data_IF_825188752200
#
_entry.id   IF_825188752200
#
_cell.length_a   1.000
_cell.length_b   1.000
_cell.length_c   1.000
_cell.angle_alpha   90.00
_cell.angle_beta   90.00
_cell.angle_gamma   90.00
#
_symmetry.space_group_name_H-M   'P 1'
#
loop_
_entity.id
_entity.type
_entity.pdbx_description
1 polymer ?
2 polymer ?
3 non-polymer ?
4 water ?
#
# COMPACT_ATOMS: atom_id res chain seq x y z
N UNK A 1 14.88 -15.65 1.91
CA UNK A 1 13.74 -16.62 2.06
C UNK A 1 12.71 -16.32 0.97
N UNK A 2 12.23 -17.37 0.31
CA UNK A 2 11.31 -17.23 -0.83
C UNK A 2 9.98 -16.50 -0.59
N UNK A 3 9.51 -16.49 0.64
CA UNK A 3 8.23 -15.83 0.95
C UNK A 3 8.40 -14.36 1.39
N UNK A 4 9.62 -13.84 1.28
CA UNK A 4 9.89 -12.46 1.64
C UNK A 4 10.24 -11.60 0.43
N UNK A 5 10.15 -10.29 0.61
CA UNK A 5 10.46 -9.34 -0.45
C UNK A 5 11.20 -8.19 0.20
N UNK A 6 11.90 -7.41 -0.62
CA UNK A 6 12.62 -6.26 -0.08
C UNK A 6 12.09 -5.01 -0.77
N UNK A 7 11.25 -4.22 -0.05
CA UNK A 7 10.68 -3.00 -0.61
C UNK A 7 11.77 -2.00 -0.97
N UNK A 8 11.61 -1.37 -2.12
CA UNK A 8 12.53 -0.34 -2.52
C UNK A 8 12.40 0.83 -1.54
N UNK A 9 13.48 1.60 -1.41
CA UNK A 9 13.52 2.68 -0.45
C UNK A 9 12.29 3.57 -0.22
N UNK A 10 11.71 4.17 -1.27
CA UNK A 10 10.54 5.00 -0.98
C UNK A 10 9.38 4.22 -0.41
N UNK A 11 9.19 2.98 -0.89
CA UNK A 11 8.09 2.18 -0.33
C UNK A 11 8.41 1.78 1.11
N UNK A 12 9.69 1.53 1.40
CA UNK A 12 10.07 1.16 2.75
C UNK A 12 9.79 2.32 3.69
N UNK A 13 10.05 3.54 3.22
CA UNK A 13 9.80 4.73 4.03
C UNK A 13 8.33 4.74 4.47
N UNK A 14 7.44 4.45 3.53
CA UNK A 14 6.01 4.41 3.81
C UNK A 14 5.66 3.34 4.85
N UNK A 15 6.24 2.15 4.69
CA UNK A 15 5.97 1.07 5.62
C UNK A 15 6.48 1.45 7.01
N UNK A 16 7.69 1.99 7.08
CA UNK A 16 8.23 2.41 8.37
C UNK A 16 7.34 3.50 9.02
N UNK A 17 6.83 4.43 8.22
CA UNK A 17 5.95 5.48 8.71
C UNK A 17 4.73 4.90 9.41
N UNK A 18 4.29 3.73 8.96
CA UNK A 18 3.13 3.06 9.53
C UNK A 18 3.48 2.10 10.65
N UNK A 19 4.75 2.11 11.05
CA UNK A 19 5.19 1.28 12.16
C UNK A 19 6.00 0.04 11.85
N UNK A 20 6.28 -0.23 10.58
CA UNK A 20 7.05 -1.42 10.25
C UNK A 20 8.52 -1.28 10.70
N UNK A 21 9.17 -2.42 10.90
CA UNK A 21 10.58 -2.47 11.29
C UNK A 21 11.33 -3.42 10.38
N UNK A 22 12.55 -3.05 10.03
CA UNK A 22 13.35 -3.92 9.19
C UNK A 22 13.37 -3.57 7.72
N UNK A 23 13.92 -4.49 6.91
CA UNK A 23 14.07 -4.29 5.47
C UNK A 23 13.37 -5.34 4.63
N UNK A 24 13.10 -6.50 5.21
CA UNK A 24 12.44 -7.58 4.47
C UNK A 24 11.11 -7.96 5.11
N UNK A 25 10.14 -8.23 4.26
CA UNK A 25 8.79 -8.51 4.74
C UNK A 25 8.09 -9.52 3.89
N UNK A 26 7.02 -10.09 4.46
CA UNK A 26 6.20 -11.00 3.67
C UNK A 26 5.24 -10.07 2.93
N UNK A 27 4.56 -10.58 1.91
CA UNK A 27 3.63 -9.74 1.17
C UNK A 27 2.47 -9.32 2.09
N UNK A 28 1.99 -10.24 2.92
CA UNK A 28 0.93 -9.89 3.85
C UNK A 28 1.41 -8.76 4.77
N UNK A 29 2.66 -8.79 5.23
CA UNK A 29 3.11 -7.67 6.07
C UNK A 29 3.13 -6.37 5.28
N UNK A 30 3.67 -6.39 4.06
CA UNK A 30 3.67 -5.18 3.25
C UNK A 30 2.25 -4.61 3.13
N UNK A 31 1.29 -5.46 2.79
CA UNK A 31 -0.10 -5.01 2.65
C UNK A 31 -0.68 -4.43 3.96
N UNK A 32 -0.33 -5.06 5.07
CA UNK A 32 -0.80 -4.60 6.37
C UNK A 32 -0.28 -3.18 6.64
N UNK A 33 1.02 -2.97 6.49
CA UNK A 33 1.54 -1.64 6.80
C UNK A 33 1.12 -0.58 5.78
N UNK A 34 0.94 -0.96 4.51
CA UNK A 34 0.53 0.01 3.50
C UNK A 34 -0.93 0.39 3.77
N UNK A 35 -1.71 -0.58 4.23
CA UNK A 35 -3.11 -0.30 4.55
C UNK A 35 -3.17 0.60 5.78
N UNK A 36 -2.31 0.34 6.75
CA UNK A 36 -2.28 1.16 7.96
C UNK A 36 -1.88 2.59 7.61
N UNK A 37 -0.96 2.73 6.67
CA UNK A 37 -0.51 4.04 6.24
C UNK A 37 -1.71 4.83 5.67
N UNK A 38 -2.44 4.19 4.76
CA UNK A 38 -3.59 4.83 4.17
C UNK A 38 -4.66 5.18 5.20
N UNK A 39 -4.87 4.29 6.17
CA UNK A 39 -5.87 4.51 7.21
C UNK A 39 -5.52 5.64 8.16
N UNK A 40 -4.35 5.57 8.78
CA UNK A 40 -4.00 6.61 9.75
C UNK A 40 -3.79 7.98 9.10
N UNK A 41 -3.32 8.02 7.86
CA UNK A 41 -3.13 9.33 7.21
C UNK A 41 -4.49 9.75 6.67
N UNK A 42 -5.47 8.87 6.79
CA UNK A 42 -6.82 9.12 6.29
C UNK A 42 -6.83 9.62 4.85
N UNK A 43 -6.17 8.88 3.97
CA UNK A 43 -6.13 9.23 2.55
C UNK A 43 -7.36 8.71 1.80
N UNK A 44 -8.07 7.76 2.39
CA UNK A 44 -9.24 7.22 1.70
C UNK A 44 -10.40 8.23 1.69
N UNK A 45 -11.28 8.10 0.71
CA UNK A 45 -12.47 8.96 0.55
C UNK A 45 -13.46 8.61 1.68
N UNK A 46 -13.85 9.60 2.47
CA UNK A 46 -14.74 9.37 3.60
C UNK A 46 -16.09 8.77 3.21
N UNK A 47 -16.63 9.17 2.06
CA UNK A 47 -17.95 8.66 1.63
C UNK A 47 -17.93 7.37 0.82
N UNK A 48 -16.86 7.15 0.07
CA UNK A 48 -16.72 5.94 -0.74
C UNK A 48 -15.34 5.45 -0.34
N UNK A 49 -15.29 4.67 0.73
CA UNK A 49 -14.02 4.25 1.29
C UNK A 49 -13.13 3.31 0.50
N UNK A 50 -13.60 2.86 -0.66
CA UNK A 50 -12.75 2.02 -1.49
C UNK A 50 -11.81 2.92 -2.30
N UNK A 51 -12.10 4.23 -2.32
CA UNK A 51 -11.29 5.18 -3.06
C UNK A 51 -10.22 5.79 -2.18
N UNK A 52 -9.02 5.88 -2.74
CA UNK A 52 -7.88 6.47 -2.05
C UNK A 52 -7.35 7.66 -2.86
N UNK A 53 -7.25 8.82 -2.21
CA UNK A 53 -6.72 10.02 -2.87
C UNK A 53 -5.35 10.28 -2.30
N UNK A 54 -4.35 10.30 -3.17
CA UNK A 54 -2.98 10.47 -2.75
C UNK A 54 -2.15 11.48 -3.53
N UNK A 55 -2.80 12.49 -4.09
CA UNK A 55 -2.06 13.49 -4.84
C UNK A 55 -1.16 14.24 -3.89
N UNK A 56 0.12 14.38 -4.24
CA UNK A 56 1.07 15.07 -3.38
C UNK A 56 1.64 14.22 -2.26
N UNK A 57 1.18 12.97 -2.17
CA UNK A 57 1.69 12.07 -1.13
C UNK A 57 2.75 11.19 -1.80
N UNK A 58 3.75 10.73 -1.04
CA UNK A 58 4.77 9.85 -1.63
C UNK A 58 4.10 8.62 -2.25
N UNK A 59 2.98 8.19 -1.68
CA UNK A 59 2.28 7.04 -2.23
C UNK A 59 1.83 7.34 -3.65
N UNK A 60 1.39 8.59 -3.90
CA UNK A 60 0.97 9.00 -5.22
C UNK A 60 2.13 9.03 -6.19
N UNK A 61 3.31 9.43 -5.72
CA UNK A 61 4.47 9.43 -6.61
C UNK A 61 4.78 7.99 -7.01
N UNK A 62 4.69 7.06 -6.06
CA UNK A 62 4.96 5.66 -6.38
C UNK A 62 3.93 5.11 -7.36
N UNK A 63 2.68 5.50 -7.18
CA UNK A 63 1.61 5.03 -8.05
C UNK A 63 1.57 5.74 -9.40
N UNK A 64 2.11 6.96 -9.46
CA UNK A 64 2.07 7.73 -10.68
C UNK A 64 0.62 8.15 -10.91
N UNK A 65 -0.14 8.23 -9.82
CA UNK A 65 -1.56 8.58 -9.90
C UNK A 65 -2.00 9.45 -8.74
N UNK A 66 -3.08 10.20 -8.97
CA UNK A 66 -3.64 11.07 -7.96
C UNK A 66 -4.61 10.28 -7.04
N UNK A 67 -5.13 9.16 -7.54
CA UNK A 67 -6.07 8.34 -6.78
C UNK A 67 -6.14 6.94 -7.37
N UNK A 68 -6.71 6.01 -6.61
CA UNK A 68 -6.91 4.67 -7.11
C UNK A 68 -8.06 4.06 -6.33
N UNK A 69 -8.59 2.96 -6.85
CA UNK A 69 -9.71 2.29 -6.21
C UNK A 69 -9.29 0.90 -5.74
N UNK A 70 -9.55 0.59 -4.47
CA UNK A 70 -9.21 -0.73 -3.93
C UNK A 70 -10.01 -1.81 -4.67
N UNK A 71 -11.12 -1.43 -5.31
CA UNK A 71 -11.93 -2.37 -6.09
C UNK A 71 -11.26 -2.75 -7.43
N UNK A 72 -10.36 -1.91 -7.93
CA UNK A 72 -9.59 -2.22 -9.15
C UNK A 72 -8.16 -1.99 -8.74
N UNK A 73 -7.59 -2.95 -8.02
CA UNK A 73 -6.21 -2.83 -7.54
C UNK A 73 -5.10 -2.92 -8.58
N UNK A 74 -5.41 -3.11 -9.86
CA UNK A 74 -4.31 -3.25 -10.82
C UNK A 74 -3.19 -2.21 -10.72
N UNK A 75 -3.52 -0.91 -10.63
CA UNK A 75 -2.42 0.05 -10.54
C UNK A 75 -1.61 -0.13 -9.26
N UNK A 76 -2.28 -0.54 -8.18
CA UNK A 76 -1.59 -0.76 -6.92
C UNK A 76 -0.66 -1.97 -7.08
N UNK A 77 -1.14 -3.02 -7.75
CA UNK A 77 -0.30 -4.21 -7.91
C UNK A 77 0.88 -3.92 -8.84
N UNK A 78 0.67 -3.03 -9.81
CA UNK A 78 1.74 -2.64 -10.74
C UNK A 78 2.86 -1.94 -9.94
N UNK A 79 2.45 -1.08 -9.02
CA UNK A 79 3.40 -0.35 -8.18
C UNK A 79 4.17 -1.33 -7.31
N UNK A 80 3.47 -2.30 -6.73
CA UNK A 80 4.15 -3.29 -5.89
C UNK A 80 5.13 -4.14 -6.70
N UNK A 81 4.78 -4.51 -7.94
CA UNK A 81 5.70 -5.32 -8.75
C UNK A 81 6.99 -4.55 -9.02
N UNK A 82 6.87 -3.23 -9.16
CA UNK A 82 8.03 -2.40 -9.43
C UNK A 82 8.80 -2.04 -8.18
N UNK A 83 8.12 -2.07 -7.04
CA UNK A 83 8.78 -1.69 -5.80
C UNK A 83 9.05 -2.81 -4.80
N UNK A 84 8.73 -4.04 -5.17
CA UNK A 84 9.06 -5.14 -4.28
C UNK A 84 10.11 -6.01 -4.99
N UNK A 85 11.33 -6.03 -4.47
CA UNK A 85 12.37 -6.87 -5.05
C UNK A 85 12.18 -8.27 -4.49
N UNK A 86 12.17 -9.26 -5.38
CA UNK A 86 11.96 -10.64 -4.96
C UNK A 86 13.16 -11.51 -5.30
N UNK A 87 13.09 -12.78 -4.92
CA UNK A 87 14.18 -13.71 -5.20
C UNK A 87 14.07 -14.24 -6.63
N UNK B 1 -17.89 -1.14 3.21
CA UNK B 1 -18.34 0.27 3.39
C UNK B 1 -17.24 1.04 4.10
N UNK B 2 -16.28 0.30 4.64
CA UNK B 2 -15.14 0.92 5.33
C UNK B 2 -13.89 0.64 4.50
N UNK B 3 -12.88 1.49 4.62
CA UNK B 3 -11.63 1.25 3.90
C UNK B 3 -11.08 -0.12 4.31
N UNK B 4 -11.04 -0.40 5.62
CA UNK B 4 -10.51 -1.68 6.11
C UNK B 4 -11.19 -2.90 5.47
N UNK B 5 -12.51 -2.83 5.33
CA UNK B 5 -13.29 -3.92 4.74
C UNK B 5 -12.81 -4.21 3.31
N UNK B 6 -12.70 -3.17 2.49
CA UNK B 6 -12.23 -3.31 1.11
C UNK B 6 -10.77 -3.74 1.05
N UNK B 7 -9.93 -3.10 1.87
CA UNK B 7 -8.50 -3.41 1.86
C UNK B 7 -8.18 -4.86 2.23
N UNK B 8 -8.88 -5.39 3.22
CA UNK B 8 -8.65 -6.75 3.67
C UNK B 8 -8.89 -7.76 2.54
N UNK B 9 -9.73 -7.39 1.58
CA UNK B 9 -10.04 -8.27 0.45
C UNK B 9 -8.86 -8.54 -0.46
N UNK B 10 -7.87 -7.65 -0.43
CA UNK B 10 -6.72 -7.83 -1.30
C UNK B 10 -5.80 -8.99 -0.94
N UNK B 11 -5.93 -9.51 0.27
CA UNK B 11 -5.11 -10.65 0.69
C UNK B 11 -6.01 -11.76 1.21
N UNK B 12 -5.56 -13.00 1.05
CA UNK B 12 -6.30 -14.15 1.52
C UNK B 12 -6.06 -14.33 3.02
X LIG C 1 -9.83 11.68 3.49
#
# INVERSE_FOLDING_TARGET
QINQVRPKLPLLKILHAAGAQGEMFTVKEVMHYLGQYIMVKQLYDQQEQHMVYCGGDLLGELLGRQSFSVKDPSPLYDMLRKNLVTLAT
LTFEHYWAQLTS
K K
#
